data_IF_542533156864
#
_entry.id   IF_542533156864
#
_cell.length_a   1.000
_cell.length_b   1.000
_cell.length_c   1.000
_cell.angle_alpha   90.00
_cell.angle_beta   90.00
_cell.angle_gamma   90.00
#
_symmetry.space_group_name_H-M   'P 1'
#
loop_
_entity.id
_entity.type
_entity.pdbx_description
1 polymer ?
#
# COMPACT_ATOMS: atom_id res chain seq x y z
N UNK A 1 -10.15 -20.48 20.50
CA UNK A 1 -8.74 -20.75 20.60
C UNK A 1 -8.41 -19.87 19.18
N UNK A 2 -6.93 -19.60 19.64
CA UNK A 2 -6.13 -18.86 18.60
C UNK A 2 -5.82 -19.65 17.47
N UNK A 3 -6.16 -19.25 16.15
CA UNK A 3 -6.00 -20.20 15.38
C UNK A 3 -4.46 -19.28 14.26
N UNK A 4 -3.76 -20.02 14.99
CA UNK A 4 -1.73 -19.48 14.11
C UNK A 4 -1.56 -20.15 12.43
N UNK A 5 -1.66 -19.63 11.86
CA UNK A 5 -0.91 -19.64 10.23
C UNK A 5 0.34 -19.44 10.29
N UNK A 6 0.94 -20.48 9.96
CA UNK A 6 3.15 -20.13 9.89
C UNK A 6 3.14 -19.79 8.28
N UNK A 7 3.92 -19.16 8.19
CA UNK A 7 4.16 -19.29 6.25
C UNK A 7 5.70 -18.96 6.70
N UNK A 8 6.59 -19.29 5.82
CA UNK A 8 8.21 -19.02 6.21
C UNK A 8 8.99 -17.77 6.65
N UNK A 9 7.80 -16.43 6.47
CA UNK A 9 8.00 -15.27 6.49
C UNK A 9 7.28 -14.38 7.75
N UNK A 10 6.27 -15.19 8.04
CA UNK A 10 4.79 -14.28 8.43
C UNK A 10 4.11 -15.35 9.74
N UNK A 11 4.38 -14.87 10.57
CA UNK A 11 3.00 -15.70 11.48
C UNK A 11 1.53 -15.07 11.77
N UNK A 12 0.81 -15.05 11.45
CA UNK A 12 -0.86 -14.66 11.55
C UNK A 12 -1.48 -15.32 12.65
N UNK A 13 -2.23 -14.69 13.62
CA UNK A 13 -2.77 -14.86 14.75
C UNK A 13 -3.89 -14.37 14.60
N UNK A 14 -5.34 -15.01 14.31
CA UNK A 14 -6.51 -15.20 14.13
C UNK A 14 -7.27 -15.06 15.33
N UNK A 15 -7.56 -14.10 15.98
CA UNK A 15 -8.70 -14.11 17.21
C UNK A 15 -9.98 -14.16 16.46
N UNK A 16 -10.67 -15.31 15.71
CA UNK A 16 -11.81 -15.12 14.92
C UNK A 16 -13.24 -15.01 16.15
N UNK A 17 -12.63 -15.26 17.36
CA UNK A 17 -13.70 -14.93 18.70
C UNK A 17 -13.30 -13.76 19.42
N UNK A 18 -11.74 -13.31 19.41
CA UNK A 18 -10.96 -12.60 20.21
C UNK A 18 -10.50 -11.35 19.83
N UNK A 19 -10.92 -10.38 20.28
CA UNK A 19 -9.84 -8.98 19.80
C UNK A 19 -9.24 -8.86 21.39
N UNK A 20 -8.24 -8.26 20.70
CA UNK A 20 -6.90 -8.40 21.80
C UNK A 20 -6.75 -6.37 21.48
N UNK A 21 -6.67 -5.52 22.38
CA UNK A 21 -6.86 -3.84 22.31
C UNK A 21 -7.23 -3.43 21.08
N UNK A 22 -8.99 -3.98 20.58
CA UNK A 22 -9.64 -3.61 19.66
C UNK A 22 -8.96 -4.30 18.50
N UNK A 23 -7.89 -5.19 17.94
CA UNK A 23 -7.70 -5.78 16.99
C UNK A 23 -8.03 -6.87 16.68
N UNK A 24 -8.49 -7.30 15.73
CA UNK A 24 -8.96 -8.82 15.65
C UNK A 24 -8.00 -10.09 14.62
N UNK A 25 -7.03 -9.33 14.38
CA UNK A 25 -5.67 -9.90 13.43
C UNK A 25 -4.36 -9.26 13.95
N UNK A 26 -3.64 -10.06 14.53
CA UNK A 26 -1.78 -9.70 14.33
C UNK A 26 -1.14 -10.32 13.10
N UNK A 27 -0.71 -9.17 13.09
CA UNK A 27 0.40 -9.69 11.96
C UNK A 27 1.62 -9.18 11.92
N UNK A 28 2.72 -10.88 12.64
CA UNK A 28 4.07 -10.76 13.19
C UNK A 28 4.80 -11.56 12.14
N UNK A 29 5.50 -10.31 11.53
CA UNK A 29 6.78 -10.42 10.48
C UNK A 29 7.80 -10.42 10.72
N UNK A 30 8.51 -11.74 10.43
CA UNK A 30 9.95 -12.10 11.37
C UNK A 30 11.37 -11.16 11.06
N UNK A 31 10.71 -10.26 10.04
CA UNK A 31 12.21 -9.53 9.20
C UNK A 31 13.07 -10.10 8.84
N UNK A 32 13.21 -11.53 8.63
CA UNK A 32 14.51 -11.91 7.68
C UNK A 32 14.91 -11.26 6.99
N UNK A 33 14.83 -10.58 6.38
CA UNK A 33 15.05 -10.06 4.80
C UNK A 33 15.80 -8.38 5.51
N UNK A 34 15.48 -8.17 6.66
CA UNK A 34 15.75 -6.64 6.82
C UNK A 34 16.40 -6.66 8.83
N UNK A 35 18.10 -7.11 8.41
CA UNK A 35 19.42 -6.75 9.37
C UNK A 35 19.11 -5.90 10.24
N UNK A 36 18.37 -4.71 10.09
CA UNK A 36 17.88 -3.12 11.16
C UNK A 36 16.97 -3.95 11.81
N UNK A 37 15.89 -5.21 11.23
CA UNK A 37 14.63 -5.05 12.00
C UNK A 37 13.83 -3.98 12.38
N UNK A 38 13.76 -2.53 12.17
CA UNK A 38 12.96 -1.32 12.24
C UNK A 38 12.67 -0.62 10.94
N UNK A 39 12.69 -1.19 9.40
CA UNK A 39 12.51 -0.85 8.10
C UNK A 39 11.04 -0.43 8.10
N UNK A 40 10.23 -1.60 8.33
CA UNK A 40 8.67 -1.84 8.25
C UNK A 40 8.27 -0.62 9.28
N UNK A 41 8.93 -0.42 10.23
CA UNK A 41 8.42 0.80 11.67
C UNK A 41 8.26 2.04 10.65
N UNK A 42 9.75 2.38 10.61
CA UNK A 42 9.95 3.62 9.79
C UNK A 42 9.10 3.76 8.67
N UNK A 43 9.14 3.14 7.91
CA UNK A 43 8.38 3.09 6.30
C UNK A 43 6.75 3.75 6.79
N UNK A 44 6.27 2.78 7.64
CA UNK A 44 4.91 3.01 7.72
C UNK A 44 4.43 4.44 8.95
N UNK A 45 5.57 4.96 9.63
CA UNK A 45 5.73 5.79 10.47
C UNK A 45 6.04 7.38 9.84
N UNK A 46 6.57 7.38 8.70
CA UNK A 46 6.93 8.41 7.46
C UNK A 46 5.79 8.72 6.62
N UNK A 47 5.22 7.66 6.09
CA UNK A 47 4.28 7.53 5.52
C UNK A 47 2.63 8.00 6.11
N UNK A 48 2.66 7.92 7.44
CA UNK A 48 1.90 8.65 8.50
C UNK A 48 2.01 9.71 8.52
N UNK A 49 3.38 10.59 8.44
CA UNK A 49 3.57 11.73 8.70
C UNK A 49 3.73 12.65 7.57
N UNK A 50 3.39 12.04 6.36
CA UNK A 50 3.09 12.56 5.29
C UNK A 50 1.71 12.66 4.87
N UNK A 51 0.59 11.98 5.82
CA UNK A 51 -0.61 12.34 5.35
C UNK A 51 -1.44 11.46 5.19
N UNK A 52 -0.39 9.89 4.87
CA UNK A 52 -0.79 8.70 3.97
C UNK A 52 -1.75 7.23 5.44
N UNK A 53 -2.81 7.33 4.41
CA UNK A 53 -3.35 5.91 5.51
C UNK A 53 -2.38 5.17 5.87
N UNK A 54 -1.39 4.49 6.53
CA UNK A 54 -0.56 3.90 6.76
C UNK A 54 -0.59 2.32 7.72
N UNK A 55 -0.66 1.36 8.03
CA UNK A 55 -0.23 0.15 8.93
C UNK A 55 0.29 0.83 10.07
N UNK A 56 -0.38 0.41 11.63
CA UNK A 56 0.18 1.01 12.53
C UNK A 56 1.53 -0.04 12.87
N UNK A 57 2.74 -0.28 13.23
CA UNK A 57 4.04 -1.06 13.47
C UNK A 57 4.69 -0.70 14.31
N UNK A 58 4.52 -1.73 15.55
CA UNK A 58 5.20 -2.08 17.07
C UNK A 58 6.29 -3.16 16.98
N UNK A 59 6.64 -3.50 17.91
CA UNK A 59 8.07 -4.77 17.44
C UNK A 59 7.25 -6.15 18.89
N UNK A 60 7.39 -6.93 18.63
CA UNK A 60 6.98 -8.07 19.42
C UNK A 60 8.14 -9.40 19.73
N UNK A 61 8.54 -9.55 21.25
CA UNK A 61 8.71 -10.47 21.66
C UNK A 61 8.27 -11.73 21.48
N UNK A 62 8.37 -12.81 20.08
CA UNK A 62 7.89 -14.13 20.03
C UNK A 62 8.20 -15.47 20.90
N UNK A 63 7.68 -16.02 21.28
CA UNK A 63 7.91 -17.12 21.89
C UNK A 63 6.62 -18.14 21.47
N UNK A 64 6.97 -19.21 21.27
CA UNK A 64 5.78 -20.32 20.92
C UNK A 64 6.49 -21.69 21.42
N UNK A 65 5.04 -22.41 22.23
CA UNK A 65 5.29 -23.43 22.78
C UNK A 65 6.61 -23.63 24.03
N UNK A 66 7.01 -22.52 23.95
CA UNK A 66 8.11 -22.04 25.11
C UNK A 66 9.67 -21.81 24.45
N UNK A 67 9.58 -22.27 22.96
CA UNK A 67 10.60 -21.71 21.61
C UNK A 67 10.91 -20.43 22.14
N UNK A 68 12.06 -19.72 21.96
CA UNK A 68 11.64 -18.24 21.63
C UNK A 68 12.21 -18.31 20.20
N UNK A 69 11.47 -17.52 19.50
CA UNK A 69 11.74 -16.91 17.92
C UNK A 69 12.45 -16.08 17.72
N UNK A 70 12.33 -15.20 18.56
CA UNK A 70 13.48 -13.74 18.09
C UNK A 70 12.23 -12.65 18.02
N UNK A 71 12.62 -11.36 17.49
CA UNK A 71 12.19 -9.97 17.18
C UNK A 71 10.79 -9.76 16.14
N UNK A 72 9.56 -9.84 16.07
CA UNK A 72 9.37 -9.63 15.05
C UNK A 72 8.40 -7.93 14.85
N UNK A 73 8.30 -7.92 13.66
CA UNK A 73 7.41 -6.68 12.92
C UNK A 73 5.70 -6.83 13.65
N UNK A 74 5.20 -6.25 14.07
CA UNK A 74 3.45 -6.44 14.32
C UNK A 74 2.96 -5.23 13.99
N UNK A 75 2.61 -5.72 12.71
CA UNK A 75 2.02 -4.69 11.72
C UNK A 75 -0.03 -4.76 11.56
N UNK A 76 -0.32 -3.42 12.28
CA UNK A 76 -1.56 -3.67 12.02
C UNK A 76 -2.03 -3.87 10.62
N UNK A 77 -2.87 -4.82 10.36
CA UNK A 77 -3.49 -5.54 9.15
C UNK A 77 -4.55 -4.44 8.58
N UNK A 78 -4.47 -4.33 7.84
CA UNK A 78 -5.39 -3.66 6.78
C UNK A 78 -6.81 -3.91 6.60
N UNK A 79 -8.08 -3.96 7.51
CA UNK A 79 -9.35 -4.44 7.89
C UNK A 79 -10.07 -3.92 8.29
N UNK A 80 -11.26 -3.81 8.89
CA UNK A 80 -12.09 -2.82 8.89
C UNK A 80 -11.61 -1.65 10.17
N UNK A 81 -11.21 -2.26 11.26
CA UNK A 81 -10.78 -1.40 12.46
C UNK A 81 -9.28 -0.76 11.86
N UNK A 82 -9.07 -0.63 10.49
CA UNK A 82 -7.87 0.47 10.03
C UNK A 82 -8.78 1.11 9.56
N UNK A 83 -9.83 0.91 9.13
CA UNK A 83 -10.25 1.49 8.02
C UNK A 83 -11.05 2.43 9.38
N UNK A 84 -11.60 2.22 10.44
CA UNK A 84 -12.53 2.98 10.93
C UNK A 84 -11.81 4.41 11.78
N UNK A 85 -10.19 3.88 12.06
CA UNK A 85 -8.98 4.60 12.36
C UNK A 85 -9.16 5.56 11.43
N UNK A 86 -8.57 5.72 9.94
CA UNK A 86 -8.36 6.62 9.17
C UNK A 86 -9.91 7.07 8.12
N UNK A 87 -10.69 6.49 8.28
CA UNK A 87 -11.98 7.36 7.30
C UNK A 87 -13.26 7.01 8.13
N UNK A 88 -14.22 8.08 7.91
CA UNK A 88 -15.58 8.62 8.10
C UNK A 88 -16.01 7.24 8.11
N UNK A 89 -16.02 6.47 7.00
CA UNK A 89 -17.08 4.91 6.77
C UNK A 89 -15.66 4.15 6.86
N UNK A 90 -16.51 2.51 7.29
CA UNK A 90 -15.30 1.33 6.74
C UNK A 90 -16.43 0.40 6.18
N UNK A 91 -16.76 0.78 5.56
CA UNK A 91 -17.71 -0.19 4.51
C UNK A 91 -17.93 -0.13 2.98
N UNK A 92 -16.61 0.58 2.34
CA UNK A 92 -16.10 0.81 1.41
C UNK A 92 -15.43 -0.86 0.91
N UNK A 93 -15.27 -0.98 -0.54
CA UNK A 93 -14.72 -1.77 -1.24
C UNK A 93 -13.01 -1.45 -0.59
N UNK A 94 -12.29 -2.80 -0.04
CA UNK A 94 -10.50 -2.35 -0.10
C UNK A 94 -10.42 -3.89 -0.92
N UNK A 95 -9.08 -3.70 -1.46
CA UNK A 95 -8.56 -4.59 -2.01
C UNK A 95 -7.22 -4.48 -1.68
N UNK A 96 -6.18 -5.56 -1.86
CA UNK A 96 -5.21 -6.23 -2.18
C UNK A 96 -4.44 -6.12 -3.48
N UNK A 97 -3.53 -5.19 -3.74
CA UNK A 97 -3.17 -5.34 -5.06
C UNK A 97 -1.61 -6.22 -5.26
N UNK A 98 -1.53 -6.85 -6.01
CA UNK A 98 -0.40 -7.93 -6.20
C UNK A 98 -0.26 -8.18 -7.73
N UNK A 99 0.64 -7.15 -8.18
CA UNK A 99 0.89 -6.82 -9.55
C UNK A 99 -0.48 -6.37 -10.15
N UNK A 100 -1.18 -5.34 -9.85
CA UNK A 100 -2.24 -5.47 -10.28
C UNK A 100 -2.12 -3.69 -10.59
N UNK A 101 -3.36 -3.23 -10.94
CA UNK A 101 -2.97 -1.85 -11.84
C UNK A 101 -5.13 -1.26 -12.25
N UNK A 102 -4.88 -0.16 -12.28
CA UNK A 102 -6.08 0.19 -13.25
C UNK A 102 -5.69 0.22 -14.32
N UNK A 103 -5.78 -0.81 -15.01
CA UNK A 103 -6.06 -1.37 -16.61
C UNK A 103 -6.64 -2.29 -17.21
N UNK A 104 -7.17 -2.47 -18.43
CA UNK A 104 -8.27 -3.67 -18.67
C UNK A 104 -7.50 -4.84 -18.21
N UNK A 105 -5.98 -5.12 -18.68
CA UNK A 105 -5.69 -6.24 -18.61
C UNK A 105 -4.81 -6.71 -16.86
N UNK A 106 -5.07 -5.58 -16.18
CA UNK A 106 -4.54 -5.83 -14.56
C UNK A 106 -5.65 -5.51 -13.71
N UNK A 107 -6.49 -4.88 -13.82
CA UNK A 107 -7.75 -4.74 -12.58
C UNK A 107 -8.43 -5.65 -12.48
N UNK A 108 -8.37 -7.41 -13.02
CA UNK A 108 -8.72 -8.53 -12.76
C UNK A 108 -7.66 -8.99 -11.51
N UNK A 109 -6.91 -8.76 -11.24
CA UNK A 109 -5.62 -9.23 -10.03
C UNK A 109 -6.38 -8.69 -8.76
N UNK A 110 -6.59 -7.78 -8.61
CA UNK A 110 -6.92 -7.04 -7.11
C UNK A 110 -7.63 -8.40 -6.59
N UNK A 111 -7.11 -8.35 -5.29
CA UNK A 111 -7.92 -9.17 -4.31
C UNK A 111 -9.25 -8.68 -3.57
N UNK A 112 -10.16 -9.05 -3.38
CA UNK A 112 -11.25 -8.57 -2.33
C UNK A 112 -10.73 -8.36 -0.70
N UNK A 113 -10.36 -8.06 -0.03
CA UNK A 113 -10.14 -7.98 1.42
C UNK A 113 -11.68 -7.62 2.00
N UNK A 114 -12.52 -6.67 1.74
CA UNK A 114 -14.01 -6.60 2.56
C UNK A 114 -14.68 -6.26 1.48
N UNK A 115 -16.00 -6.93 1.55
CA UNK A 115 -16.93 -7.34 0.66
C UNK A 115 -16.57 -8.25 -0.18
N UNK A 116 -15.92 -8.86 -0.13
CA UNK A 116 -15.57 -10.08 -1.36
C UNK A 116 -16.63 -11.30 -1.66
N UNK A 117 -17.83 -11.59 -0.91
CA UNK A 117 -18.52 -12.12 -1.58
C UNK A 117 -20.10 -11.36 -2.50
N UNK A 118 -20.00 -9.75 -1.94
CA UNK A 118 -20.64 -9.34 -2.82
C UNK A 118 -20.18 -8.26 -3.65
N UNK A 119 -19.06 -8.07 -4.11
CA UNK A 119 -18.26 -7.42 -4.69
C UNK A 119 -17.93 -7.51 -5.87
N UNK A 120 -19.14 -6.73 -7.04
CA UNK A 120 -19.34 -7.03 -8.03
C UNK A 120 -18.19 -6.49 -8.73
N UNK A 121 -17.52 -5.40 -8.40
CA UNK A 121 -16.17 -4.73 -8.91
C UNK A 121 -16.48 -3.82 -9.62
N UNK A 122 -17.62 -2.94 -9.54
CA UNK A 122 -18.03 -1.75 -10.56
C UNK A 122 -17.21 -0.82 -10.33
N UNK A 123 -16.60 -0.30 -9.14
CA UNK A 123 -16.16 0.48 -8.98
C UNK A 123 -14.44 0.67 -9.38
N UNK A 124 -13.83 -0.75 -9.48
CA UNK A 124 -12.27 -1.04 -10.04
C UNK A 124 -12.97 -0.52 -11.50
N UNK A 125 -13.82 -1.51 -12.29
CA UNK A 125 -14.21 -0.97 -13.23
C UNK A 125 -14.30 0.42 -14.34
N UNK A 126 -15.14 1.04 -12.94
CA UNK A 126 -15.20 2.56 -13.53
C UNK A 126 -13.89 3.25 -13.58
N UNK A 127 -13.35 3.07 -12.54
CA UNK A 127 -11.88 3.89 -12.25
C UNK A 127 -11.29 3.22 -13.48
N UNK A 128 -11.11 2.47 -14.23
CA UNK A 128 -10.40 1.57 -15.04
C UNK A 128 -10.50 2.31 -16.42
N UNK A 129 -11.77 2.16 -16.23
CA UNK A 129 -12.36 3.37 -17.70
C UNK A 129 -11.81 4.67 -17.68
N UNK A 130 -12.13 5.30 -16.48
CA UNK A 130 -12.07 6.59 -16.46
C UNK A 130 -10.19 6.95 -16.67
N UNK A 131 -9.62 6.01 -16.10
CA UNK A 131 -8.32 6.13 -16.53
C UNK A 131 -7.55 5.61 -17.51
N UNK A 132 -8.69 4.69 -17.92
CA UNK A 132 -8.03 4.64 -19.36
C UNK A 132 -8.48 5.22 -20.60
N UNK A 133 -9.36 6.32 -20.41
CA UNK A 133 -9.39 7.48 -21.40
C UNK A 133 -8.47 8.66 -21.57
N UNK A 134 -7.21 8.17 -22.08
CA UNK A 134 -6.34 8.80 -22.70
C UNK A 134 -6.02 9.51 -23.91
N UNK A 135 -6.00 10.12 -24.20
CA UNK A 135 -5.53 10.95 -25.35
C UNK A 135 -6.81 11.46 -26.34
N UNK A 136 -7.11 12.83 -25.76
CA UNK A 136 -7.42 14.13 -26.60
C UNK A 136 -8.47 14.79 -25.39
N UNK A 137 -8.19 15.66 -24.21
CA UNK A 137 -8.45 16.50 -23.69
C UNK A 137 -9.15 16.00 -22.50
N UNK A 138 -8.39 16.22 -21.18
CA UNK A 138 -8.40 16.42 -19.87
C UNK A 138 -9.25 15.30 -18.94
N UNK A 139 -9.40 15.64 -17.72
CA UNK A 139 -9.07 14.34 -16.67
C UNK A 139 -10.65 14.16 -16.37
N UNK A 140 -10.53 12.77 -16.30
CA UNK A 140 -11.72 11.96 -15.26
C UNK A 140 -10.41 11.11 -14.12
N UNK A 141 -9.31 11.26 -14.33
CA UNK A 141 -8.82 10.60 -13.42
C UNK A 141 -8.92 11.15 -11.58
N UNK A 142 -9.45 12.27 -11.19
CA UNK A 142 -9.72 13.05 -10.18
C UNK A 142 -10.99 12.62 -9.70
N UNK A 143 -12.04 12.32 -10.04
CA UNK A 143 -12.93 11.53 -9.71
C UNK A 143 -12.73 10.15 -9.23
N UNK A 144 -12.09 9.04 -9.85
CA UNK A 144 -11.76 7.82 -9.42
C UNK A 144 -10.52 7.71 -7.94
N UNK A 145 -9.79 8.95 -8.52
CA UNK A 145 -8.62 8.77 -7.61
C UNK A 145 -8.19 10.14 -7.30
N UNK A 146 -7.84 10.32 -5.62
CA UNK A 146 -7.36 11.93 -5.47
C UNK A 146 -5.93 11.96 -5.64
N UNK A 147 -5.85 12.53 -6.52
CA UNK A 147 -4.85 12.92 -7.23
C UNK A 147 -3.42 13.37 -6.24
N UNK A 148 -4.40 14.46 -5.38
CA UNK A 148 -3.01 14.88 -4.48
C UNK A 148 -2.79 13.58 -3.70
N UNK A 149 -3.07 12.63 -3.00
CA UNK A 149 -3.14 11.68 -1.90
C UNK A 149 -1.82 10.83 -2.56
N UNK A 150 -2.34 10.16 -3.96
CA UNK A 150 -1.82 9.34 -4.63
C UNK A 150 -0.38 10.04 -5.56
N UNK A 151 0.05 11.14 -4.87
CA UNK A 151 1.24 12.26 -5.55
C UNK A 151 1.84 11.93 -4.55
N UNK A 152 1.51 12.18 -3.10
CA UNK A 152 2.06 11.72 -1.67
C UNK A 152 2.61 10.74 -1.53
N UNK A 153 1.69 9.63 -1.68
CA UNK A 153 1.78 7.97 -1.37
C UNK A 153 2.88 7.95 -2.18
N UNK A 154 3.02 7.96 -3.94
CA UNK A 154 4.23 8.06 -4.62
C UNK A 154 5.80 8.40 -4.56
N UNK A 155 5.69 10.09 -3.96
CA UNK A 155 6.81 10.84 -3.25
C UNK A 155 7.29 10.16 -2.46
N UNK A 156 7.17 9.48 -1.53
CA UNK A 156 6.91 8.63 -0.25
C UNK A 156 7.73 7.81 -0.96
N UNK A 157 7.23 6.49 -1.65
CA UNK A 157 7.77 5.33 -2.22
C UNK A 157 8.95 5.25 -2.97
N UNK A 158 9.44 6.68 -3.50
CA UNK A 158 10.35 7.11 -4.06
C UNK A 158 11.42 7.41 -3.01
N UNK A 159 11.31 8.31 -2.16
CA UNK A 159 11.56 8.81 -1.08
C UNK A 159 12.88 7.65 -0.28
N UNK A 160 11.26 6.46 0.28
CA UNK A 160 12.28 5.15 0.79
C UNK A 160 12.95 4.59 -0.27
N UNK A 161 12.89 4.60 -1.41
CA UNK A 161 13.23 3.46 -2.16
C UNK A 161 12.64 2.16 -2.32
N UNK A 162 11.09 2.24 -2.48
CA UNK A 162 9.85 1.31 -2.49
C UNK A 162 10.09 0.52 -4.03
N UNK A 163 10.68 -0.17 -4.18
CA UNK A 163 11.12 -0.68 -5.27
C UNK A 163 9.98 -1.77 -5.71
N UNK A 164 9.46 -2.77 -4.88
CA UNK A 164 8.21 -3.44 -4.99
C UNK A 164 7.12 -3.14 -4.38
N UNK A 165 6.69 -1.85 -3.94
CA UNK A 165 5.84 -1.08 -4.26
C UNK A 165 4.66 -0.66 -5.34
N UNK A 166 3.71 0.00 -5.24
CA UNK A 166 2.91 0.32 -6.38
C UNK A 166 3.83 0.97 -7.48
N UNK A 167 4.56 1.77 -7.08
CA UNK A 167 5.44 2.68 -7.40
C UNK A 167 6.35 2.24 -9.12
N UNK A 168 7.36 0.94 -7.95
CA UNK A 168 8.18 0.08 -8.82
C UNK A 168 7.39 -0.90 -9.71
N UNK A 169 6.39 -1.75 -8.74
CA UNK A 169 6.78 -3.23 -9.25
C UNK A 169 4.91 -3.41 -9.54
N UNK A 170 3.57 -2.88 -9.11
CA UNK A 170 2.71 -2.43 -8.94
C UNK A 170 1.85 -3.53 -7.98
N UNK A 171 3.02 -3.96 -6.78
CA UNK A 171 2.58 -4.22 -5.98
C UNK A 171 2.65 -4.01 -4.45
N UNK A 172 2.16 -4.71 -3.36
CA UNK A 172 2.99 -4.32 -2.15
C UNK A 172 1.81 -3.39 -1.57
N UNK A 173 0.48 -3.04 -2.09
CA UNK A 173 -0.60 -2.01 -1.86
C UNK A 173 -1.86 -2.35 -1.46
N UNK A 174 -2.63 -1.65 -0.48
CA UNK A 174 -3.77 -1.48 -1.08
C UNK A 174 -4.91 -0.51 -1.28
N UNK A 175 -5.70 -0.77 -2.07
CA UNK A 175 -6.60 0.36 -1.81
C UNK A 175 -7.84 0.28 -1.71
N UNK A 176 -8.56 0.82 -1.09
CA UNK A 176 -9.96 1.50 -0.70
C UNK A 176 -10.69 2.31 -1.13
N UNK A 177 -11.53 2.28 -1.92
CA UNK A 177 -12.95 3.01 -2.45
C UNK A 177 -13.54 3.74 -1.26
N UNK A 178 -13.01 4.98 -0.52
CA UNK A 178 -13.99 5.52 0.55
C UNK A 178 -15.57 5.84 -0.06
N UNK A 179 -16.35 5.45 0.45
CA UNK A 179 -17.47 5.74 0.50
C UNK A 179 -18.17 7.43 0.39
N UNK A 180 -17.15 8.09 1.28
CA UNK A 180 -17.77 9.59 1.37
C UNK A 180 -17.27 10.29 0.36
N UNK A 181 -15.89 10.13 -0.22
CA UNK A 181 -15.30 11.11 -1.38
C UNK A 181 -15.68 10.18 -2.94
N UNK A 182 -16.02 9.09 -2.93
CA UNK A 182 -16.02 8.15 -3.94
C UNK A 182 -14.92 7.60 -4.50
N UNK A 183 -13.90 7.65 -3.82
CA UNK A 183 -12.52 8.04 -5.05
C UNK A 183 -11.71 6.76 -4.21
N UNK A 184 -10.68 6.13 -4.31
CA UNK A 184 -9.52 5.11 -4.03
C UNK A 184 -8.67 5.76 -3.41
N UNK A 185 -8.26 5.39 -2.22
CA UNK A 185 -7.10 5.71 -1.56
C UNK A 185 -5.90 4.56 -1.42
N UNK A 186 -4.87 5.34 -1.77
CA UNK A 186 -3.55 4.07 -1.39
C UNK A 186 -3.23 3.72 -0.15
N UNK A 187 -3.03 3.06 -0.04
CA UNK A 187 -2.33 2.26 1.30
C UNK A 187 -1.33 1.41 1.01
N UNK A 188 0.03 1.60 1.68
CA UNK A 188 1.57 1.27 1.40
C UNK A 188 1.15 -0.50 2.40
N UNK A 189 2.07 -1.59 1.76
CA UNK A 189 1.77 -2.42 2.44
C UNK A 189 3.32 -3.54 2.34
N UNK A 190 3.68 -4.27 3.03
CA UNK A 190 4.87 -4.96 2.66
C UNK A 190 6.40 -4.17 3.17
N UNK A 191 6.20 -3.36 3.58
CA UNK A 191 7.29 -2.13 3.57
C UNK A 191 8.79 -2.44 3.96
N UNK A 192 9.10 -4.06 3.69
CA UNK A 192 10.18 -4.60 4.76
C UNK A 192 11.78 -4.20 3.40
N UNK A 193 11.34 -4.23 1.95
CA UNK A 193 12.10 -4.45 1.02
C UNK A 193 12.94 -2.84 1.05
N UNK A 194 12.40 -2.02 1.74
CA UNK A 194 13.07 -0.04 1.42
C UNK A 194 14.23 0.04 2.59
N UNK A 195 14.58 1.16 1.88
CA UNK A 195 15.77 1.59 3.15
C UNK A 195 17.72 1.31 2.47
N UNK A 196 17.15 0.59 1.32
CA UNK A 196 18.43 -0.43 0.65
C UNK A 196 20.01 0.12 0.81
N UNK A 197 20.77 0.41 1.43
CA UNK A 197 22.16 0.90 1.45
C UNK A 197 22.81 -0.13 0.27
N UNK A 198 22.90 1.23 -0.98
CA UNK A 198 23.62 1.08 -2.22
C UNK A 198 24.89 0.46 -1.68
N UNK A 199 24.75 -0.73 -2.18
CA UNK A 199 26.20 -1.49 -2.55
C UNK A 199 27.12 -0.76 -2.90
N UNK A 200 28.46 0.60 -2.15
CA UNK A 200 29.57 0.97 -2.36
C UNK A 200 29.92 1.49 -3.92
N UNK A 201 28.69 2.09 -4.59
CA UNK A 201 28.73 2.21 -5.92
C UNK A 201 28.18 3.57 -5.92
N UNK A 202 29.11 4.87 -6.44
CA UNK A 202 28.10 6.61 -6.34
C UNK A 202 27.07 6.17 -7.20
N UNK A 203 26.03 7.45 -6.87
CA UNK A 203 24.77 7.07 -7.06
C UNK A 203 25.18 7.09 -8.69
N UNK A 204 24.47 6.58 -9.39
CA UNK A 204 23.87 6.88 -10.84
C UNK A 204 22.66 7.42 -10.24
N UNK A 205 22.39 8.77 -10.95
CA UNK A 205 20.92 9.21 -10.41
C UNK A 205 19.65 8.52 -10.95
N UNK A 206 19.02 8.03 -10.24
CA UNK A 206 18.41 6.92 -9.75
C UNK A 206 17.57 6.31 -11.58
N UNK A 207 17.93 4.84 -11.77
CA UNK A 207 17.33 3.96 -12.38
C UNK A 207 16.28 3.34 -11.90
N UNK A 208 15.97 3.83 -10.56
CA UNK A 208 14.55 3.80 -9.85
C UNK A 208 13.92 4.41 -10.68
N UNK A 209 12.81 4.32 -11.69
CA UNK A 209 12.28 5.46 -12.51
C UNK A 209 11.43 6.41 -11.79
N UNK A 210 12.10 7.87 -12.17
CA UNK A 210 10.48 8.91 -12.30
C UNK A 210 9.65 8.59 -13.28
N UNK A 211 9.52 7.54 -13.82
CA UNK A 211 8.48 6.63 -14.83
C UNK A 211 7.69 5.73 -14.63
N UNK A 212 8.20 5.04 -13.38
CA UNK A 212 7.43 3.66 -13.33
C UNK A 212 6.40 3.82 -13.84
N UNK A 213 5.96 2.13 -14.55
CA UNK A 213 4.93 1.27 -15.00
C UNK A 213 3.39 2.15 -13.87
N UNK A 214 2.43 2.00 -14.67
CA UNK A 214 1.24 2.44 -13.92
C UNK A 214 0.18 3.07 -14.47
N UNK A 215 -1.08 2.93 -14.61
CA UNK A 215 -2.43 3.29 -14.73
C UNK A 215 -2.96 4.40 -14.41
N UNK A 216 -2.52 4.82 -13.34
CA UNK A 216 -2.36 6.36 -12.31
C UNK A 216 -1.65 7.29 -12.97
N UNK A 217 -0.02 6.48 -13.16
CA UNK A 217 1.17 7.53 -13.38
C UNK A 217 1.32 7.48 -14.49
N UNK A 218 0.89 6.98 -15.54
CA UNK A 218 1.15 7.52 -16.96
C UNK A 218 -0.10 8.55 -17.29
N UNK A 219 -1.49 8.44 -16.39
CA UNK A 219 -2.72 9.45 -15.88
C UNK A 219 -1.72 10.72 -15.62
N UNK A 220 -0.99 10.44 -14.72
CA UNK A 220 0.08 11.80 -14.19
C UNK A 220 0.97 12.70 -14.77
N UNK A 221 1.68 12.00 -15.32
CA UNK A 221 3.22 12.65 -15.93
C UNK A 221 3.41 12.66 -17.60
N UNK A 222 2.14 12.66 -18.27
CA UNK A 222 1.83 12.58 -20.11
C UNK A 222 1.39 13.83 -19.76
N UNK A 223 0.48 14.42 -18.36
CA UNK A 223 0.20 15.73 -19.08
C UNK A 223 1.75 16.92 -18.07
N UNK A 224 1.34 18.20 -19.49
CA UNK A 224 1.57 19.44 -19.32
C UNK A 224 1.58 19.76 -17.76
N UNK A 225 0.56 20.42 -17.11
CA UNK A 225 0.19 20.41 -15.64
C UNK A 225 0.70 19.92 -14.81
N UNK A 226 0.90 18.62 -14.89
CA UNK A 226 1.53 17.45 -14.45
C UNK A 226 3.12 17.30 -14.08
N UNK A 227 3.71 17.58 -15.09
CA UNK A 227 5.29 17.72 -15.14
C UNK A 227 5.59 19.30 -14.72
N UNK A 228 4.56 20.50 -14.66
CA UNK A 228 5.04 21.81 -14.55
C UNK A 228 5.18 21.63 -12.59
N UNK A 229 3.71 20.81 -12.42
CA UNK A 229 4.05 20.56 -10.40
C UNK A 229 5.16 19.92 -10.03
N UNK A 230 6.51 19.31 -11.18
CA UNK A 230 7.59 18.58 -10.76
C UNK A 230 8.51 19.47 -11.19
N UNK A 231 8.59 20.49 -11.91
CA UNK A 231 9.71 21.18 -12.52
C UNK A 231 10.37 21.56 -11.54
N UNK A 232 11.24 21.51 -11.30
CA UNK A 232 12.56 21.73 -9.79
C UNK A 232 13.30 22.96 -10.49
N UNK A 233 12.82 23.69 -11.51
CA UNK A 233 13.51 24.86 -12.61
C UNK A 233 12.53 26.10 -11.91
N UNK A 234 11.66 25.89 -10.58
CA UNK A 234 11.12 27.40 -10.00
C UNK A 234 11.50 27.18 -8.55
#
# INVERSE_FOLDING_TARGET
MLNVHQSKSTLTILGAEQEFEGVSLMTLNNNDTDASLVKQHLAYELFRKAGIPAPRCNFARVTVNGEYLGVYSHVESVRKDFLKRHFTKASGNLYEGQISDFTEKAAGTFDAKINAKKNDRNDLLKATKALAVRMNNFLMPSESVNLNDFYRYWAMEGLIGFNDGYSGNQNNFFIYNDPQSGRFKFIPWGADGVFRARSGKPARPAHQCPYGRGGCRASTLQNQKGRERYDPSY
#
